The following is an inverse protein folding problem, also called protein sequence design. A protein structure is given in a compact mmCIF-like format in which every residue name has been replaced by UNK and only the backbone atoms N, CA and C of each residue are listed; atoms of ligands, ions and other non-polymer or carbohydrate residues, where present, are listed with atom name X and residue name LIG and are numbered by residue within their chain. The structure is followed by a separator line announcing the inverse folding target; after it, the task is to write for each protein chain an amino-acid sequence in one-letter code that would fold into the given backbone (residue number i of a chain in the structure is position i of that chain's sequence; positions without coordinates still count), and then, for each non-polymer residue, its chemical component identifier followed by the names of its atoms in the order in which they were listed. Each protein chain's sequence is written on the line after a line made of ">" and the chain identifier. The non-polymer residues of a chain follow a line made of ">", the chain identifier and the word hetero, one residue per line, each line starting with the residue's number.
data_IF_756552915082
#
_entry.id   IF_756552915082
#
_cell.length_a   1.000
_cell.length_b   1.000
_cell.length_c   1.000
_cell.angle_alpha   90.00
_cell.angle_beta   90.00
_cell.angle_gamma   90.00
#
_symmetry.space_group_name_H-M   'P 1'
#
loop_
_entity.id
_entity.type
_entity.pdbx_description
1 polymer ?
#
# COMPACT_ATOMS: atom_id res chain seq x y z
N UNK A 1 9.17 3.51 9.30
CA UNK A 1 8.59 3.22 7.52
C UNK A 1 9.22 1.96 7.16
N UNK A 2 8.63 0.78 6.68
CA UNK A 2 9.24 -0.85 6.84
C UNK A 2 9.25 -1.02 5.04
N UNK A 3 8.25 -0.82 4.69
CA UNK A 3 7.66 -0.89 3.01
C UNK A 3 7.23 0.64 2.08
N UNK A 4 8.30 0.50 0.91
CA UNK A 4 7.46 1.44 0.13
C UNK A 4 7.46 0.72 -1.34
N UNK A 5 5.90 1.10 -2.11
CA UNK A 5 6.40 0.92 -3.43
C UNK A 5 5.45 2.11 -4.13
N UNK A 6 6.08 2.17 -5.36
CA UNK A 6 5.94 3.00 -6.18
C UNK A 6 4.57 2.74 -7.48
N UNK A 7 3.68 3.55 -7.88
CA UNK A 7 3.18 3.27 -8.76
C UNK A 7 2.98 4.27 -9.86
N UNK A 8 3.24 4.40 -11.01
CA UNK A 8 3.52 5.12 -11.85
C UNK A 8 2.08 5.51 -12.76
N UNK A 9 1.21 5.75 -12.54
CA UNK A 9 0.10 6.22 -13.20
C UNK A 9 0.06 7.44 -13.52
N UNK A 10 -1.22 7.90 -14.12
CA UNK A 10 -1.43 9.19 -14.68
C UNK A 10 -1.61 10.14 -12.86
N UNK A 11 -1.75 9.94 -12.06
CA UNK A 11 -1.72 10.42 -10.15
C UNK A 11 -0.91 10.09 -9.49
N UNK A 12 0.29 9.19 -10.31
CA UNK A 12 1.59 8.95 -9.47
C UNK A 12 1.54 8.63 -7.56
N UNK A 13 1.35 7.30 -7.56
CA UNK A 13 0.85 6.91 -6.34
C UNK A 13 1.66 6.16 -5.60
N UNK A 14 1.96 6.57 -4.18
CA UNK A 14 2.97 6.02 -3.25
C UNK A 14 1.84 5.21 -2.17
N UNK A 15 2.66 3.85 -1.79
CA UNK A 15 2.07 3.20 -0.86
C UNK A 15 3.24 3.16 0.24
N UNK A 16 2.88 3.11 1.46
CA UNK A 16 3.66 2.67 2.80
C UNK A 16 3.10 1.94 3.82
N UNK A 17 3.76 1.15 3.98
CA UNK A 17 3.99 -0.18 5.08
C UNK A 17 4.11 0.68 5.92
N UNK A 18 3.69 0.85 6.84
CA UNK A 18 4.24 1.02 8.74
C UNK A 18 3.91 -0.32 9.61
N UNK A 19 4.28 0.24 10.70
CA UNK A 19 3.85 -0.77 12.23
C UNK A 19 2.29 -0.31 12.13
N UNK A 20 1.78 0.16 11.78
CA UNK A 20 0.23 1.23 11.85
C UNK A 20 -0.72 0.50 10.60
N UNK A 21 0.22 -0.20 10.06
CA UNK A 21 -0.71 -0.82 8.95
C UNK A 21 -0.15 0.54 7.80
N UNK A 22 -1.25 0.22 6.54
CA UNK A 22 -1.03 1.17 5.51
C UNK A 22 -1.39 2.35 4.83
N UNK A 23 -0.75 2.61 4.26
CA UNK A 23 -0.61 4.54 3.86
C UNK A 23 -0.80 4.54 2.28
N UNK A 24 -1.49 6.05 1.93
CA UNK A 24 -1.45 6.01 0.62
C UNK A 24 -1.20 7.52 0.03
N UNK A 25 -0.65 8.32 -0.78
CA UNK A 25 -0.82 9.33 -1.06
C UNK A 25 -0.14 9.67 -2.75
N UNK A 26 -1.44 10.46 -3.12
CA UNK A 26 -1.00 10.42 -4.43
C UNK A 26 -0.43 12.39 -4.56
N UNK A 27 0.43 12.30 -5.91
CA UNK A 27 1.48 13.39 -6.76
C UNK A 27 1.07 14.49 -5.69
N UNK A 28 -0.19 14.90 -5.86
CA UNK A 28 -0.98 16.47 -5.32
C UNK A 28 -2.16 16.00 -4.07
N UNK A 29 -1.69 15.06 -3.29
CA UNK A 29 -2.96 14.52 -1.88
C UNK A 29 -2.18 14.51 -0.89
N UNK A 30 -2.47 14.99 0.33
CA UNK A 30 -1.80 14.35 1.71
C UNK A 30 -2.16 13.01 1.69
N UNK A 31 -1.36 12.47 2.88
CA UNK A 31 -1.16 11.05 3.12
C UNK A 31 -2.16 10.81 3.77
N UNK A 32 -3.47 9.50 3.20
CA UNK A 32 -4.11 8.89 3.84
C UNK A 32 -3.99 7.31 4.04
N UNK A 33 -4.53 7.24 5.65
CA UNK A 33 -4.68 5.65 6.16
C UNK A 33 -5.51 4.90 4.97
N UNK A 34 -4.92 3.96 4.98
CA UNK A 34 -6.67 3.10 4.25
C UNK A 34 -6.57 1.90 5.42
N UNK A 35 -8.27 2.61 5.41
CA UNK A 35 -9.05 2.08 6.30
C UNK A 35 -9.57 0.85 6.82
N UNK A 36 -9.54 0.37 5.60
CA UNK A 36 -9.97 -1.23 5.14
C UNK A 36 -8.84 -2.32 5.49
N UNK A 37 -7.40 -1.58 5.63
CA UNK A 37 -6.28 -2.44 5.71
C UNK A 37 -6.36 -2.20 7.46
N UNK A 38 -5.64 -3.58 7.81
CA UNK A 38 -5.68 -3.58 9.60
C UNK A 38 -4.92 -2.68 9.95
N UNK A 39 -4.82 -2.46 11.42
CA UNK A 39 -3.34 -1.88 11.94
C UNK A 39 -2.73 -2.82 12.30
N UNK A 40 -1.72 -3.24 11.79
CA UNK A 40 -0.43 -4.53 11.48
C UNK A 40 0.59 -3.95 11.05
N UNK A 41 1.63 -4.64 11.54
CA UNK A 41 3.36 -4.42 10.52
C UNK A 41 3.42 -4.82 9.43
N UNK A 42 3.46 -3.92 8.41
CA UNK A 42 3.39 -4.40 7.18
C UNK A 42 5.32 -4.30 7.32
N UNK A 43 5.48 -5.68 6.38
CA UNK A 43 6.87 -6.20 6.04
C UNK A 43 7.38 -5.97 4.67
N UNK A 44 6.72 -6.19 3.78
CA UNK A 44 6.84 -5.97 1.96
C UNK A 44 5.40 -5.48 1.82
N UNK A 45 5.74 -4.58 0.60
CA UNK A 45 4.64 -4.21 -0.52
C UNK A 45 5.24 -4.19 -1.80
N UNK A 46 4.28 -5.33 -2.92
CA UNK A 46 4.24 -5.25 -4.13
C UNK A 46 3.12 -4.61 -4.66
N UNK A 47 3.37 -4.24 -6.29
CA UNK A 47 2.60 -3.99 -6.75
C UNK A 47 2.60 -4.53 -8.30
N UNK A 48 1.25 -5.18 -8.17
CA UNK A 48 1.07 -6.08 -9.69
C UNK A 48 0.48 -5.40 -11.01
N UNK A 49 1.29 -5.13 -11.83
CA UNK A 49 0.74 -4.18 -13.23
C UNK A 49 0.13 -4.54 -13.68
N UNK A 50 0.19 -6.12 -13.99
CA UNK A 50 -0.64 -6.72 -14.79
C UNK A 50 -2.27 -6.95 -14.38
N UNK A 51 -2.51 -7.05 -13.38
CA UNK A 51 -3.90 -7.01 -12.95
C UNK A 51 -3.98 -6.17 -11.85
N UNK A 52 -3.54 -4.84 -11.99
CA UNK A 52 -3.93 -3.62 -11.06
C UNK A 52 -4.22 -3.94 -9.67
N UNK A 53 -3.06 -4.71 -9.33
CA UNK A 53 -3.53 -5.17 -7.53
C UNK A 53 -1.93 -4.83 -6.93
N UNK A 54 -2.80 -4.33 -5.63
CA UNK A 54 -1.93 -4.12 -4.36
C UNK A 54 -1.23 -5.46 -3.79
N UNK A 55 -0.50 -6.21 -3.32
CA UNK A 55 -0.47 -7.19 -2.47
C UNK A 55 0.62 -6.65 -1.32
N UNK A 56 0.18 -7.04 -0.07
CA UNK A 56 0.53 -6.85 1.04
C UNK A 56 0.61 -7.31 1.89
N UNK A 57 2.40 -7.94 2.18
CA UNK A 57 2.94 -8.81 3.80
C UNK A 57 2.83 -8.08 5.04
N UNK A 58 1.74 -9.44 5.89
CA UNK A 58 2.12 -8.62 7.17
C UNK A 58 2.78 -9.59 8.35
N UNK A 59 3.38 -9.03 9.51
CA UNK A 59 3.70 -9.73 10.59
C UNK A 59 3.01 -10.38 11.35
N UNK A 60 2.23 -11.53 11.13
CA UNK A 60 1.59 -12.89 11.80
C UNK A 60 -0.24 -12.85 10.73
N UNK A 61 -0.25 -12.46 9.90
CA UNK A 61 -1.72 -11.95 9.60
C UNK A 61 -1.53 -12.19 7.99
N UNK A 62 -0.52 -12.93 7.52
CA UNK A 62 -0.60 -13.50 6.11
C UNK A 62 -0.35 -12.41 5.46
N UNK A 63 -0.36 -12.45 3.99
CA UNK A 63 -0.37 -12.26 2.45
C UNK A 63 -2.07 -11.31 2.09
N UNK A 64 -2.20 -10.06 2.42
CA UNK A 64 -3.45 -9.82 1.80
C UNK A 64 -3.16 -9.17 0.00
N UNK A 65 -4.47 -8.90 -0.36
CA UNK A 65 -4.08 -8.35 -1.79
C UNK A 65 -5.13 -7.12 -2.35
N UNK A 66 -5.28 -6.20 -2.63
CA UNK A 66 -6.32 -5.24 -2.85
C UNK A 66 -6.35 -4.42 -4.13
N UNK A 67 -7.06 -3.72 -4.98
CA UNK A 67 -7.11 -3.20 -6.13
C UNK A 67 -5.80 -1.79 -5.61
N UNK A 68 -5.51 -1.39 -6.64
CA UNK A 68 -4.43 -0.04 -6.37
C UNK A 68 -5.73 0.93 -6.33
N UNK A 69 -5.60 2.08 -5.41
CA UNK A 69 -6.24 3.23 -5.27
C UNK A 69 -6.23 4.36 -6.26
N UNK A 70 -7.06 5.07 -7.22
CA UNK A 70 -7.25 5.66 -7.77
C UNK A 70 -6.66 7.18 -7.41
#
# INVERSE_FOLDING_TARGET
>A
VNAIAYHESTNDRLYLGTDFGLYTKGRYSDWEKVEEFPSVRITELKINKNFDKLRVATFGRGLWEGPLAE
#
